data_IF_610247871314
#
_entry.id   IF_610247871314
#
_cell.length_a   1.000
_cell.length_b   1.000
_cell.length_c   1.000
_cell.angle_alpha   90.00
_cell.angle_beta   90.00
_cell.angle_gamma   90.00
#
_symmetry.space_group_name_H-M   'P 1'
#
loop_
_entity.id
_entity.type
_entity.pdbx_description
1 polymer ?
#
# COMPACT_ATOMS: atom_id res chain seq x y z
N UNK A 1 18.57 3.52 8.46
CA UNK A 1 17.44 3.81 7.87
C UNK A 1 16.99 2.69 6.59
N UNK A 2 16.53 1.59 6.64
CA UNK A 2 16.51 0.57 5.58
C UNK A 2 15.48 1.45 4.92
N UNK A 3 16.18 1.44 3.40
CA UNK A 3 15.11 1.63 2.08
C UNK A 3 14.33 0.76 1.90
N UNK A 4 12.82 1.14 2.51
CA UNK A 4 11.75 0.29 1.65
C UNK A 4 11.81 0.26 0.74
N UNK A 5 11.94 -0.63 -0.54
CA UNK A 5 11.53 -0.36 -2.31
C UNK A 5 10.20 -0.71 -2.22
N UNK A 6 9.82 -0.42 -3.49
CA UNK A 6 8.15 -0.57 -3.73
C UNK A 6 8.02 -2.41 -3.75
N UNK A 7 8.94 -2.87 -4.26
CA UNK A 7 8.79 -4.26 -4.01
C UNK A 7 8.60 -5.11 -2.51
N UNK A 8 9.97 -4.47 -1.64
CA UNK A 8 9.12 -4.50 -0.35
C UNK A 8 7.86 -4.46 0.01
N UNK A 9 7.08 -3.23 0.11
CA UNK A 9 6.09 -2.33 -0.04
C UNK A 9 4.99 -3.59 -0.66
N UNK A 10 5.23 -3.97 -1.87
CA UNK A 10 4.48 -4.80 -1.92
C UNK A 10 3.92 -6.15 -1.51
N UNK A 11 5.23 -7.04 -0.57
CA UNK A 11 5.65 -7.67 -0.21
C UNK A 11 4.70 -7.88 1.12
N UNK A 12 5.02 -6.49 1.88
CA UNK A 12 4.15 -6.01 3.37
C UNK A 12 2.71 -5.99 2.67
N UNK A 13 2.35 -6.06 1.59
CA UNK A 13 0.49 -6.04 1.30
C UNK A 13 0.61 -7.08 1.30
N UNK A 14 1.02 -7.96 0.76
CA UNK A 14 0.94 -9.79 0.37
C UNK A 14 0.65 -10.42 1.83
N UNK A 15 1.98 -9.82 2.83
CA UNK A 15 1.94 -10.72 3.80
C UNK A 15 0.88 -10.49 5.15
N UNK A 16 0.78 -8.90 4.94
CA UNK A 16 -0.68 -8.56 5.62
C UNK A 16 -2.37 -9.24 5.19
N UNK A 17 -2.38 -9.15 3.77
CA UNK A 17 -3.68 -9.78 3.30
C UNK A 17 -3.45 -11.20 3.60
N UNK A 18 -2.39 -12.23 3.68
CA UNK A 18 -2.39 -13.30 4.51
C UNK A 18 -2.75 -13.85 5.49
N UNK A 19 -2.27 -12.96 6.19
CA UNK A 19 -2.49 -12.89 8.04
C UNK A 19 -3.85 -12.39 8.24
N UNK A 20 -4.25 -11.20 7.62
CA UNK A 20 -5.95 -11.32 7.60
C UNK A 20 -6.91 -12.49 7.13
N UNK A 21 -6.57 -12.89 6.20
CA UNK A 21 -7.17 -14.16 5.86
C UNK A 21 -7.30 -15.33 6.58
N UNK A 22 -5.40 -15.51 6.74
CA UNK A 22 -5.53 -16.20 8.32
C UNK A 22 -6.21 -16.59 9.27
N UNK A 23 -6.21 -15.51 9.92
CA UNK A 23 -7.31 -14.59 11.22
C UNK A 23 -8.06 -14.31 11.18
N UNK A 24 -8.92 -14.29 10.53
CA UNK A 24 -10.06 -13.03 10.20
C UNK A 24 -10.82 -12.49 12.06
N UNK A 25 -11.04 -13.46 13.20
CA UNK A 25 -11.34 -13.47 14.52
C UNK A 25 -10.56 -12.51 15.04
N UNK A 26 -9.27 -11.81 14.64
CA UNK A 26 -8.02 -10.92 15.22
C UNK A 26 -8.38 -9.25 14.89
N UNK A 27 -8.52 -8.19 15.45
CA UNK A 27 -8.52 -6.96 14.74
C UNK A 27 -7.07 -6.70 14.04
N UNK A 28 -7.98 -6.37 12.83
CA UNK A 28 -6.81 -5.82 11.75
C UNK A 28 -6.81 -4.32 11.44
N UNK A 29 -7.45 -3.71 12.40
CA UNK A 29 -7.63 -2.44 12.37
C UNK A 29 -6.28 -1.53 12.09
N UNK A 30 -5.26 -2.03 12.73
CA UNK A 30 -4.23 -1.43 12.65
C UNK A 30 -3.27 -1.93 10.95
N UNK A 31 -3.41 -3.22 10.56
CA UNK A 31 -2.58 -4.05 9.55
C UNK A 31 -3.57 -3.25 8.30
N UNK A 32 -5.21 -2.80 8.55
CA UNK A 32 -5.86 -1.80 7.24
C UNK A 32 -4.98 -0.78 7.06
N UNK A 33 -4.85 0.04 8.34
CA UNK A 33 -4.42 1.29 7.99
C UNK A 33 -3.15 1.44 7.75
N UNK A 34 -2.29 0.24 7.71
CA UNK A 34 -0.73 -0.30 7.28
C UNK A 34 -1.19 0.17 5.81
N UNK A 35 -1.83 -1.30 5.69
CA UNK A 35 -2.33 -1.20 3.74
C UNK A 35 -2.62 -0.21 3.51
N UNK A 36 -3.32 0.52 3.64
CA UNK A 36 -3.96 1.99 3.24
C UNK A 36 -2.86 3.44 3.06
N UNK A 37 -2.05 2.82 3.84
CA UNK A 37 -0.24 3.85 3.73
C UNK A 37 0.15 3.04 2.67
N UNK A 38 0.26 2.14 2.85
CA UNK A 38 1.62 1.13 1.53
C UNK A 38 0.72 1.17 0.21
N UNK A 39 -0.40 1.33 0.61
CA UNK A 39 -1.14 1.57 -1.39
C UNK A 39 -0.80 2.76 -1.97
N UNK A 40 -1.31 4.10 -0.95
CA UNK A 40 -0.93 4.94 -1.38
C UNK A 40 0.72 5.54 -1.44
N UNK A 41 1.61 4.80 -0.93
CA UNK A 41 3.11 4.79 -1.06
C UNK A 41 3.42 3.83 -2.92
N UNK A 42 2.58 2.98 -2.63
CA UNK A 42 2.96 2.35 -4.26
C UNK A 42 2.25 2.93 -5.09
N UNK A 43 0.88 3.55 -4.78
CA UNK A 43 0.45 4.12 -5.94
C UNK A 43 1.04 5.41 -6.34
N UNK A 44 1.75 5.91 -5.80
CA UNK A 44 1.93 7.57 -5.78
C UNK A 44 1.22 8.36 -5.34
N UNK A 45 1.75 9.93 -5.52
CA UNK A 45 0.37 10.75 -5.44
C UNK A 45 -0.76 10.46 -6.19
N UNK A 46 -1.88 10.99 -5.79
CA UNK A 46 -2.83 10.86 -6.40
C UNK A 46 -3.13 12.09 -6.85
N UNK A 47 -2.68 12.92 -7.94
CA UNK A 47 -2.58 13.61 -8.58
C UNK A 47 -1.71 14.29 -9.35
N UNK A 48 -1.01 13.79 -10.62
CA UNK A 48 -1.11 14.41 -11.81
C UNK A 48 -2.05 14.35 -12.77
N UNK A 49 -3.29 15.65 -12.99
CA UNK A 49 -3.70 15.47 -14.04
C UNK A 49 -3.09 15.30 -15.34
N UNK A 50 -3.47 14.75 -16.30
CA UNK A 50 -2.89 14.42 -17.80
C UNK A 50 -2.40 16.23 -18.16
N UNK A 51 -1.54 16.53 -18.32
CA UNK A 51 -1.19 17.90 -18.59
C UNK A 51 -1.43 17.89 -19.57
N UNK A 52 -2.70 19.07 -20.03
CA UNK A 52 -3.05 19.46 -21.61
C UNK A 52 -2.18 19.76 -22.20
N UNK A 53 -1.82 19.15 -23.49
CA UNK A 53 -0.58 19.91 -24.05
C UNK A 53 -1.30 20.54 -25.12
N UNK A 54 -0.69 21.74 -25.33
CA UNK A 54 -1.14 22.37 -26.50
C UNK A 54 -0.05 21.99 -27.56
N UNK A 55 -1.45 22.28 -28.82
CA UNK A 55 -0.93 22.17 -29.96
C UNK A 55 -1.00 23.64 -30.50
#
# INVERSE_FOLDING_TARGET
MQAVTEGDRRKEVRILLDQIQAHPERDWTAARQRLATLNKLIAGPPGKPPRPQPH
#
